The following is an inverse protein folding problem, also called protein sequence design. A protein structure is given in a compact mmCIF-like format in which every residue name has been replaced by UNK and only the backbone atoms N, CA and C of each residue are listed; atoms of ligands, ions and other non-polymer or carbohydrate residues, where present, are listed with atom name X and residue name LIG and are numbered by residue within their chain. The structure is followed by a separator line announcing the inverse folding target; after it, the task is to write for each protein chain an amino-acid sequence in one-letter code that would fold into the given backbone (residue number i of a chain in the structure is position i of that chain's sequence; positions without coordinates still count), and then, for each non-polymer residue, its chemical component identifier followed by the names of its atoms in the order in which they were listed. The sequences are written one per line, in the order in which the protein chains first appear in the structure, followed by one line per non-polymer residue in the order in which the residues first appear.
data_IF_373417137371
#
_entry.id   IF_373417137371
#
_cell.length_a   1.000
_cell.length_b   1.000
_cell.length_c   1.000
_cell.angle_alpha   90.00
_cell.angle_beta   90.00
_cell.angle_gamma   90.00
#
_symmetry.space_group_name_H-M   'P 1'
#
loop_
_entity.id
_entity.type
_entity.pdbx_description
1 polymer ?
#
# COMPACT_ATOMS: atom_id res chain seq x y z
N UNK A 1 -12.36 -29.45 -11.91
CA UNK A 1 -12.31 -30.02 -10.52
C UNK A 1 -13.60 -30.83 -9.97
N UNK A 2 -14.69 -31.33 -10.50
CA UNK A 2 -15.21 -32.07 -10.28
C UNK A 2 -14.53 -33.23 -10.74
N UNK A 3 -14.25 -33.40 -12.25
CA UNK A 3 -13.51 -34.52 -12.70
C UNK A 3 -12.11 -34.96 -12.12
N UNK A 4 -11.23 -34.38 -11.60
CA UNK A 4 -10.06 -34.18 -11.12
C UNK A 4 -10.46 -34.69 -9.66
N UNK A 5 -11.29 -34.21 -8.94
CA UNK A 5 -11.66 -34.64 -8.10
C UNK A 5 -12.27 -36.07 -8.23
N UNK A 6 -12.90 -36.37 -8.28
CA UNK A 6 -13.30 -37.95 -9.24
C UNK A 6 -12.09 -38.78 -9.71
N UNK A 7 -10.72 -38.67 -10.44
CA UNK A 7 -9.54 -38.65 -10.80
C UNK A 7 -8.89 -39.56 -9.50
N UNK A 8 -8.74 -38.22 -8.83
CA UNK A 8 -7.91 -38.36 -7.24
C UNK A 8 -9.05 -39.09 -6.27
N UNK A 9 -10.00 -39.45 -6.14
CA UNK A 9 -10.82 -40.19 -5.09
C UNK A 9 -11.10 -39.60 -3.95
N UNK A 10 -10.75 -38.01 -3.93
CA UNK A 10 -11.60 -36.88 -3.31
C UNK A 10 -12.93 -36.92 -2.58
N UNK A 11 -13.08 -37.84 -2.09
CA UNK A 11 -15.10 -38.69 -1.82
C UNK A 11 -15.49 -37.45 -1.02
N UNK A 12 -14.69 -36.74 -0.17
CA UNK A 12 -14.84 -35.79 0.94
C UNK A 12 -15.32 -34.18 0.33
N UNK A 13 -15.34 -34.09 -0.74
CA UNK A 13 -15.68 -32.78 -1.40
C UNK A 13 -16.54 -32.67 -1.93
N UNK A 14 -17.06 -31.67 -1.50
CA UNK A 14 -18.88 -31.62 -2.22
C UNK A 14 -18.80 -30.24 -2.63
N UNK A 15 -19.57 -30.25 -3.93
CA UNK A 15 -19.49 -28.93 -5.17
C UNK A 15 -20.58 -28.06 -4.43
N UNK A 16 -20.87 -27.21 -4.80
CA UNK A 16 -22.26 -26.15 -4.52
C UNK A 16 -22.37 -25.32 -5.51
N UNK A 17 -22.92 -24.98 -6.67
CA UNK A 17 -22.82 -23.65 -7.55
C UNK A 17 -24.16 -22.59 -6.82
N UNK A 18 -22.73 -21.34 -6.67
CA UNK A 18 -22.92 -19.95 -5.89
C UNK A 18 -23.06 -19.31 -6.94
N UNK A 19 -24.50 -18.04 -6.98
CA UNK A 19 -24.19 -16.83 -7.82
C UNK A 19 -23.03 -15.49 -6.97
N UNK A 20 -22.80 -15.69 -6.01
CA UNK A 20 -21.79 -14.71 -5.27
C UNK A 20 -20.76 -14.49 -5.79
N UNK A 21 -20.47 -13.14 -5.56
CA UNK A 21 -19.09 -12.77 -5.89
C UNK A 21 -18.03 -13.75 -5.72
N UNK A 22 -17.06 -13.67 -6.51
CA UNK A 22 -16.03 -14.56 -5.83
C UNK A 22 -15.06 -13.73 -4.53
N UNK A 23 -15.40 -12.59 -4.47
CA UNK A 23 -15.25 -12.03 -3.39
C UNK A 23 -15.83 -11.89 -2.09
N UNK A 24 -16.71 -12.47 -2.21
CA UNK A 24 -18.02 -12.98 -1.51
C UNK A 24 -17.88 -14.45 -0.79
N UNK A 25 -17.45 -15.14 -1.56
CA UNK A 25 -16.80 -16.03 -1.56
C UNK A 25 -15.87 -16.30 -1.41
N UNK A 26 -14.04 -15.61 -1.26
CA UNK A 26 -13.23 -15.14 -0.08
C UNK A 26 -13.64 -15.17 1.32
N UNK A 27 -14.76 -14.10 1.64
CA UNK A 27 -15.14 -14.12 3.15
C UNK A 27 -15.73 -15.26 3.25
N UNK A 28 -16.33 -15.58 2.78
CA UNK A 28 -16.99 -17.57 3.67
C UNK A 28 -15.48 -18.27 3.44
N UNK A 29 -14.64 -18.61 2.74
CA UNK A 29 -13.61 -19.23 3.14
C UNK A 29 -12.71 -18.81 4.42
N UNK A 30 -12.65 -17.67 4.92
CA UNK A 30 -11.75 -16.39 5.93
C UNK A 30 -12.47 -16.95 6.86
N UNK A 31 -14.52 -17.08 6.53
CA UNK A 31 -15.08 -17.50 7.82
C UNK A 31 -15.42 -19.01 8.40
N UNK A 32 -14.38 -19.72 7.57
CA UNK A 32 -14.62 -21.55 7.63
C UNK A 32 -16.17 -22.03 7.27
N UNK A 33 -16.64 -20.71 6.40
CA UNK A 33 -18.12 -21.42 5.92
C UNK A 33 -17.84 -22.44 4.88
N UNK A 34 -17.18 -22.15 4.40
CA UNK A 34 -16.94 -22.97 2.64
C UNK A 34 -15.11 -23.29 2.92
N UNK A 35 -14.68 -24.26 2.17
CA UNK A 35 -13.07 -25.05 2.31
C UNK A 35 -12.53 -24.69 1.25
N UNK A 36 -12.96 -24.46 -0.19
CA UNK A 36 -12.05 -23.36 -1.37
C UNK A 36 -13.43 -23.20 -2.30
N UNK A 37 -13.05 -22.18 -3.22
CA UNK A 37 -13.24 -21.91 -4.13
C UNK A 37 -12.73 -21.75 -5.31
N UNK A 38 -12.73 -21.36 -6.80
CA UNK A 38 -12.60 -21.05 -8.09
C UNK A 38 -12.43 -19.67 -8.06
N UNK A 39 -11.41 -18.92 -8.57
CA UNK A 39 -11.50 -18.03 -9.03
C UNK A 39 -9.70 -17.58 -10.10
N UNK A 40 -10.29 -16.56 -10.47
CA UNK A 40 -9.18 -15.75 -11.71
C UNK A 40 -8.28 -15.73 -11.23
N UNK A 41 -6.94 -15.94 -11.29
CA UNK A 41 -5.54 -14.97 -10.47
C UNK A 41 -5.26 -13.84 -10.24
N UNK A 42 -5.97 -12.76 -10.99
CA UNK A 42 -5.82 -11.43 -10.93
C UNK A 42 -6.99 -11.37 -9.68
N UNK A 43 -7.93 -11.64 -9.54
CA UNK A 43 -9.11 -11.18 -8.16
C UNK A 43 -8.28 -12.10 -6.82
N UNK A 44 -8.01 -12.95 -7.26
CA UNK A 44 -7.20 -14.03 -5.73
C UNK A 44 -6.20 -12.56 -5.53
N UNK A 45 -5.19 -12.64 -6.19
CA UNK A 45 -3.97 -11.64 -6.13
C UNK A 45 -4.51 -10.05 -5.16
N UNK A 46 -5.41 -9.35 -5.94
CA UNK A 46 -6.20 -8.49 -5.42
C UNK A 46 -6.77 -8.55 -3.90
N UNK A 47 -7.26 -9.87 -3.54
CA UNK A 47 -8.03 -9.89 -2.18
C UNK A 47 -7.52 -10.81 -1.66
N UNK A 48 -6.04 -11.64 -1.81
CA UNK A 48 -5.24 -11.99 -0.95
C UNK A 48 -5.03 -10.79 0.21
N UNK A 49 -5.43 -9.88 0.04
CA UNK A 49 -4.53 -8.93 1.08
C UNK A 49 -5.12 -8.43 1.67
N UNK A 50 -6.91 -8.80 1.89
CA UNK A 50 -7.76 -9.12 2.91
C UNK A 50 -8.07 -10.01 3.38
N UNK A 51 -7.73 -11.11 2.49
CA UNK A 51 -8.36 -12.39 3.69
C UNK A 51 -6.30 -13.16 2.94
N UNK A 52 -5.59 -12.76 4.32
CA UNK A 52 -4.00 -13.41 3.89
C UNK A 52 -3.97 -15.12 4.17
N UNK A 53 -5.23 -15.65 4.81
CA UNK A 53 -5.01 -17.14 4.49
C UNK A 53 -5.51 -17.98 3.57
N UNK A 54 -6.21 -16.90 2.66
CA UNK A 54 -6.11 -17.69 1.39
C UNK A 54 -4.79 -18.38 0.70
N UNK A 55 -4.94 -19.42 -0.10
CA UNK A 55 -4.18 -19.89 -0.13
C UNK A 55 -4.62 -20.36 -1.88
N UNK A 56 -2.79 -20.22 -2.99
CA UNK A 56 -3.40 -21.06 -4.64
C UNK A 56 -3.38 -22.49 -4.34
N UNK A 57 -4.21 -23.10 -4.25
CA UNK A 57 -3.91 -24.90 -3.95
C UNK A 57 -3.42 -25.66 -5.48
N UNK A 58 -4.17 -24.80 -6.72
CA UNK A 58 -3.34 -25.24 -7.98
C UNK A 58 -4.00 -24.76 -8.86
N UNK A 59 -3.54 -24.38 -10.05
CA UNK A 59 -3.90 -23.63 -11.09
C UNK A 59 -4.48 -24.88 -11.97
N UNK A 60 -5.87 -24.32 -12.42
CA UNK A 60 -7.13 -25.57 -12.92
C UNK A 60 -6.96 -25.52 -14.95
N UNK A 61 -6.36 -24.23 -14.87
CA UNK A 61 -6.29 -23.96 -16.80
C UNK A 61 -4.89 -23.44 -17.28
N UNK A 62 -4.38 -23.26 -17.96
CA UNK A 62 -3.19 -23.09 -18.56
C UNK A 62 -3.13 -21.03 -18.59
N UNK A 63 -2.60 -20.62 -18.56
CA UNK A 63 -2.94 -18.91 -18.64
C UNK A 63 -3.73 -18.55 -20.11
N UNK A 64 -4.84 -17.73 -19.36
CA UNK A 64 -6.05 -17.24 -20.53
C UNK A 64 -5.07 -15.92 -20.86
N UNK A 65 -4.88 -15.73 -21.97
CA UNK A 65 -4.53 -14.20 -22.59
C UNK A 65 -5.85 -13.12 -22.64
N UNK A 66 -5.61 -12.01 -21.65
CA UNK A 66 -6.70 -11.09 -21.76
C UNK A 66 -6.62 -10.52 -22.70
N UNK A 67 -7.51 -9.64 -23.84
CA UNK A 67 -7.60 -9.10 -24.88
C UNK A 67 -8.67 -8.02 -25.14
N UNK A 68 -8.53 -7.08 -25.68
CA UNK A 68 -9.78 -5.96 -25.78
C UNK A 68 -10.61 -6.62 -27.54
N UNK A 69 -11.66 -6.83 -27.26
CA UNK A 69 -12.30 -6.82 -28.08
C UNK A 69 -13.23 -5.68 -28.96
N UNK A 70 -13.16 -5.37 -30.06
CA UNK A 70 -13.99 -4.23 -30.77
C UNK A 70 -14.79 -4.78 -31.56
N UNK A 71 -15.21 -3.76 -32.44
CA UNK A 71 -16.43 -4.45 -33.98
C UNK A 71 -15.66 -4.89 -34.74
N UNK A 72 -16.07 -6.03 -35.76
CA UNK A 72 -15.04 -6.47 -36.49
C UNK A 72 -15.20 -5.50 -38.16
N UNK A 73 -16.03 -4.56 -37.96
CA UNK A 73 -15.96 -2.97 -38.97
C UNK A 73 -14.97 -2.04 -38.45
N UNK A 74 -14.07 -2.13 -37.23
CA UNK A 74 -13.33 -1.27 -36.62
C UNK A 74 -12.26 -1.66 -36.98
N UNK A 75 -11.97 -1.95 -38.17
CA UNK A 75 -10.16 -2.51 -38.93
C UNK A 75 -9.41 -1.71 -38.29
N UNK A 76 -9.20 -0.35 -38.47
CA UNK A 76 -8.48 1.45 -38.75
C UNK A 76 -8.29 1.28 -36.93
N UNK A 77 -9.08 0.84 -35.76
CA UNK A 77 -9.15 1.16 -34.50
C UNK A 77 -8.18 -0.30 -33.86
N UNK A 78 -8.67 -1.25 -34.56
CA UNK A 78 -7.58 -2.64 -34.44
C UNK A 78 -5.96 -2.65 -34.44
N UNK A 79 -5.81 -2.04 -35.78
CA UNK A 79 -4.45 -1.95 -35.78
C UNK A 79 -3.84 -0.89 -35.21
N UNK A 80 -4.35 0.33 -34.91
CA UNK A 80 -4.11 1.18 -34.08
C UNK A 80 -4.03 0.82 -32.44
N UNK A 81 -5.10 -0.11 -32.02
CA UNK A 81 -4.67 -0.49 -30.56
C UNK A 81 -3.57 -1.45 -30.72
N UNK A 82 -3.43 -1.98 -31.63
CA UNK A 82 -1.95 -3.21 -31.94
C UNK A 82 -0.87 -2.11 -31.79
N UNK A 83 -0.79 -1.38 -32.57
CA UNK A 83 0.63 -0.11 -32.85
C UNK A 83 1.04 -0.07 -31.15
N UNK A 84 -0.22 0.86 -30.46
CA UNK A 84 -0.36 1.11 -29.53
C UNK A 84 0.35 0.77 -28.12
N UNK A 85 -0.32 -0.74 -28.37
CA UNK A 85 0.10 -1.74 -27.26
C UNK A 85 1.79 -1.76 -27.50
N UNK A 86 2.09 -2.26 -28.15
CA UNK A 86 3.47 -2.59 -28.66
C UNK A 86 4.19 -1.91 -28.17
N UNK A 87 3.94 -0.67 -28.64
CA UNK A 87 4.76 1.32 -28.40
C UNK A 87 4.66 0.81 -27.20
N UNK A 88 3.74 0.95 -26.09
CA UNK A 88 3.60 1.06 -24.67
C UNK A 88 3.77 -0.24 -23.46
N UNK A 89 3.83 -1.56 -24.33
CA UNK A 89 4.66 -2.59 -24.00
C UNK A 89 5.99 -2.09 -23.96
N UNK A 90 6.61 -1.97 -24.96
CA UNK A 90 8.20 -1.70 -24.71
C UNK A 90 8.29 -0.96 -24.17
N UNK A 91 7.98 0.48 -23.95
CA UNK A 91 8.44 1.49 -23.33
C UNK A 91 7.75 1.08 -21.46
N UNK A 92 7.60 -0.43 -21.60
CA UNK A 92 7.71 -0.84 -20.07
C UNK A 92 6.26 -0.21 -19.07
N UNK A 93 5.48 0.28 -20.28
CA UNK A 93 4.34 0.64 -19.26
C UNK A 93 3.44 -0.45 -18.28
N UNK A 94 3.58 -1.72 -19.31
CA UNK A 94 2.41 -2.94 -18.70
C UNK A 94 3.05 -2.99 -17.36
N UNK A 95 4.68 -3.26 -16.99
CA UNK A 95 5.35 -3.78 -16.06
C UNK A 95 4.95 -2.74 -14.77
N UNK A 96 5.40 -1.37 -15.60
CA UNK A 96 4.85 -0.43 -14.39
C UNK A 96 3.55 -0.25 -13.63
N UNK A 97 2.47 -0.48 -14.74
CA UNK A 97 1.35 -0.61 -14.26
C UNK A 97 0.84 -2.18 -13.09
N UNK A 98 1.90 -3.40 -13.67
CA UNK A 98 1.64 -4.26 -12.78
C UNK A 98 2.01 -3.97 -11.69
N UNK A 99 3.49 -3.40 -11.85
CA UNK A 99 3.94 -3.09 -9.95
C UNK A 99 3.26 -2.19 -9.55
N UNK A 100 2.96 -1.48 -10.15
CA UNK A 100 1.79 -0.28 -9.36
C UNK A 100 0.40 -0.64 -8.67
N UNK A 101 -0.04 -1.91 -9.19
CA UNK A 101 -1.61 -2.79 -9.29
C UNK A 101 -1.15 -4.07 -8.18
N UNK A 102 -0.21 -4.56 -8.36
CA UNK A 102 0.10 -5.93 -8.60
C UNK A 102 1.60 -6.38 -6.98
N UNK A 103 2.39 -5.55 -7.39
CA UNK A 103 3.90 -5.83 -6.83
C UNK A 103 4.32 -5.22 -5.66
N UNK A 104 2.97 -4.17 -5.33
CA UNK A 104 3.33 -3.45 -4.49
C UNK A 104 3.32 -3.97 -2.98
N UNK A 105 2.54 -5.41 -2.50
CA UNK A 105 2.73 -5.93 -1.19
C UNK A 105 3.67 -6.67 -0.85
N UNK A 106 4.69 -6.46 0.15
CA UNK A 106 5.41 -6.96 0.72
C UNK A 106 4.87 -8.29 1.18
N UNK A 107 5.62 -9.45 1.49
CA UNK A 107 4.69 -10.22 2.28
C UNK A 107 4.30 -10.15 3.56
N UNK A 108 3.13 -9.63 3.78
CA UNK A 108 2.51 -9.39 4.94
C UNK A 108 2.23 -10.89 5.67
N UNK A 109 3.15 -10.57 7.00
CA UNK A 109 2.73 -11.74 8.02
C UNK A 109 1.50 -12.07 8.10
N UNK A 110 0.98 -12.97 7.59
CA UNK A 110 -0.42 -13.31 8.30
C UNK A 110 -1.37 -13.13 9.53
N UNK A 111 -0.08 -12.90 10.81
CA UNK A 111 -0.11 -12.63 11.94
C UNK A 111 -0.31 -11.04 12.09
N UNK A 112 0.09 -10.03 11.19
CA UNK A 112 0.32 -8.90 11.64
C UNK A 112 -1.16 -8.60 10.56
N UNK A 113 -1.91 -8.73 9.69
CA UNK A 113 -2.99 -8.57 9.14
C UNK A 113 -4.63 -9.07 9.90
N UNK A 114 -4.23 -10.05 10.57
CA UNK A 114 -5.31 -10.76 11.58
C UNK A 114 -5.15 -10.08 12.58
N UNK A 115 -4.11 -9.24 12.86
CA UNK A 115 -3.36 -8.46 14.50
C UNK A 115 -4.91 -7.23 13.94
N UNK A 116 -4.11 -6.68 12.85
CA UNK A 116 -4.56 -5.53 12.07
C UNK A 116 -6.14 -5.33 12.14
N UNK A 117 -6.97 -6.83 11.61
CA UNK A 117 -8.23 -6.74 11.67
C UNK A 117 -9.07 -6.55 13.00
N UNK A 118 -8.48 -7.39 13.76
CA UNK A 118 -8.86 -7.51 15.40
C UNK A 118 -8.90 -5.90 16.05
N UNK A 119 -7.35 -5.42 15.68
CA UNK A 119 -7.44 -4.09 16.26
C UNK A 119 -7.88 -2.82 15.52
N UNK A 120 -8.83 -3.20 14.15
CA UNK A 120 -9.93 -2.28 13.72
C UNK A 120 -11.06 -2.52 14.02
N UNK A 121 -11.43 -3.60 15.11
CA UNK A 121 -12.55 -3.75 15.80
C UNK A 121 -12.66 -3.60 17.32
N UNK A 122 -11.56 -3.82 17.84
CA UNK A 122 -11.19 -3.10 19.20
C UNK A 122 -10.74 -1.80 19.65
N UNK A 123 -9.88 -1.61 18.42
CA UNK A 123 -9.45 -0.10 19.36
C UNK A 123 -9.61 1.56 18.10
N UNK A 124 -9.95 0.91 17.02
CA UNK A 124 -10.29 1.95 16.01
C UNK A 124 -11.51 2.89 16.09
N UNK A 125 -12.56 2.24 17.05
CA UNK A 125 -13.81 2.92 17.66
C UNK A 125 -13.31 4.42 18.37
N UNK A 126 -11.87 3.95 19.58
CA UNK A 126 -11.89 4.96 20.29
C UNK A 126 -11.77 5.68 19.55
N UNK A 127 -10.86 5.85 18.58
CA UNK A 127 -9.80 6.96 17.67
C UNK A 127 -10.41 7.55 16.69
N UNK A 128 -11.58 7.36 16.12
CA UNK A 128 -12.20 7.11 14.89
C UNK A 128 -12.92 8.64 14.62
N UNK A 129 -13.21 9.27 15.74
CA UNK A 129 -13.77 10.70 15.83
C UNK A 129 -13.13 11.20 15.45
N UNK A 130 -11.33 11.26 16.55
CA UNK A 130 -10.27 12.54 16.59
C UNK A 130 -9.33 12.25 15.14
N UNK A 131 -10.14 10.77 14.72
CA UNK A 131 -8.94 10.43 12.83
C UNK A 131 -9.98 11.49 12.11
N UNK A 132 -11.20 11.61 12.12
CA UNK A 132 -11.89 12.39 11.22
C UNK A 132 -12.09 13.57 11.33
N UNK A 133 -11.78 13.95 12.37
CA UNK A 133 -11.69 15.54 12.57
C UNK A 133 -10.53 16.47 11.90
N UNK A 134 -9.68 15.46 12.60
CA UNK A 134 -8.18 15.95 12.34
C UNK A 134 -7.60 16.00 10.71
N UNK A 135 -8.78 14.74 9.92
CA UNK A 135 -7.83 14.66 8.63
C UNK A 135 -9.10 15.75 7.86
N UNK A 136 -10.14 15.81 8.55
CA UNK A 136 -11.41 17.13 7.90
C UNK A 136 -10.84 18.57 7.67
N UNK A 137 -9.98 18.91 9.15
CA UNK A 137 -8.99 19.93 9.30
C UNK A 137 -7.94 20.37 8.67
N UNK A 138 -7.46 19.11 8.17
CA UNK A 138 -6.03 18.94 6.95
C UNK A 138 -6.20 18.53 5.49
N UNK A 139 -7.48 18.40 5.49
CA UNK A 139 -7.64 18.11 4.10
C UNK A 139 -7.07 16.45 3.55
N UNK A 140 -7.31 15.51 4.43
CA UNK A 140 -6.54 14.36 4.11
C UNK A 140 -7.98 13.47 4.05
N UNK A 141 -7.10 12.30 3.50
CA UNK A 141 -8.21 11.01 3.47
C UNK A 141 -8.25 10.57 5.05
N UNK A 142 -9.05 10.37 6.30
CA UNK A 142 -9.02 9.77 7.03
C UNK A 142 -8.45 8.53 7.55
N UNK A 143 -8.79 7.34 6.74
CA UNK A 143 -7.95 6.37 6.13
C UNK A 143 -6.79 6.14 6.11
N UNK A 144 -6.17 7.20 5.64
CA UNK A 144 -5.15 7.56 5.21
C UNK A 144 -4.10 7.58 6.70
N UNK A 145 -4.96 8.62 7.28
CA UNK A 145 -4.29 8.74 8.68
C UNK A 145 -4.47 7.79 9.64
N UNK A 146 -5.45 6.82 9.73
CA UNK A 146 -5.31 5.68 10.19
C UNK A 146 -4.34 4.82 10.03
N UNK A 147 -4.16 4.74 8.44
CA UNK A 147 -3.26 4.01 8.27
C UNK A 147 -1.90 4.21 8.68
N UNK A 148 -1.60 5.47 9.00
CA UNK A 148 -0.06 6.12 9.39
C UNK A 148 -0.47 5.80 10.65
N UNK A 149 -0.90 5.98 11.51
CA UNK A 149 -1.02 5.81 13.09
C UNK A 149 -0.91 4.53 13.70
N UNK A 150 -1.57 3.78 12.52
CA UNK A 150 -1.74 2.33 12.94
C UNK A 150 0.38 1.77 12.67
N UNK A 151 0.71 2.20 11.68
CA UNK A 151 2.13 2.05 11.53
C UNK A 151 3.27 2.51 12.18
N UNK A 152 2.54 3.75 12.88
CA UNK A 152 3.76 4.06 14.10
C UNK A 152 3.82 3.79 14.94
N UNK A 153 1.92 3.07 15.94
CA UNK A 153 2.26 2.75 17.19
C UNK A 153 0.97 1.67 17.62
N UNK A 154 0.70 0.89 16.41
CA UNK A 154 -0.56 0.09 16.17
C UNK A 154 -1.77 1.00 17.50
N UNK A 155 -2.35 2.22 16.91
CA UNK A 155 -3.08 3.10 17.59
C UNK A 155 -2.90 2.86 19.49
N UNK A 156 -1.64 2.81 19.92
CA UNK A 156 -1.17 2.87 20.76
C UNK A 156 -0.85 4.48 21.14
N UNK A 157 -1.00 5.24 22.38
CA UNK A 157 -0.99 6.34 22.84
C UNK A 157 -0.23 6.31 23.61
N UNK A 158 0.62 5.48 24.58
CA UNK A 158 1.26 5.36 25.10
C UNK A 158 2.69 4.34 24.43
N UNK A 159 2.54 4.48 22.98
CA UNK A 159 4.12 4.06 22.43
C UNK A 159 5.23 4.71 22.80
N UNK A 160 6.76 4.40 23.02
CA UNK A 160 7.80 4.72 23.29
C UNK A 160 8.67 4.16 22.51
N UNK A 161 9.58 4.79 21.49
CA UNK A 161 10.98 4.06 21.32
C UNK A 161 12.63 4.83 21.74
N UNK A 162 13.21 3.56 21.49
CA UNK A 162 14.11 3.91 22.01
C UNK A 162 14.97 5.10 22.00
N UNK A 163 14.35 5.85 20.68
CA UNK A 163 14.87 7.01 19.96
C UNK A 163 14.25 8.20 20.67
N UNK A 164 13.22 8.23 21.15
CA UNK A 164 12.60 9.30 22.08
C UNK A 164 11.17 9.85 21.41
N UNK A 165 11.37 9.07 20.18
CA UNK A 165 9.82 8.99 19.83
C UNK A 165 8.43 8.55 20.34
N UNK A 166 7.42 9.53 20.55
CA UNK A 166 6.29 9.38 21.60
C UNK A 166 5.04 9.20 21.07
N UNK A 167 3.97 8.34 21.69
CA UNK A 167 2.46 8.81 21.09
C UNK A 167 2.18 8.08 19.73
N UNK A 168 0.64 8.31 19.99
CA UNK A 168 -0.32 7.96 19.00
C UNK A 168 0.45 7.93 17.29
N UNK A 169 0.67 8.99 17.11
CA UNK A 169 1.71 9.66 16.12
C UNK A 169 3.38 9.53 15.90
N UNK A 170 3.90 8.77 16.68
CA UNK A 170 5.48 8.61 17.16
C UNK A 170 5.86 10.23 16.74
N UNK A 171 5.76 10.94 17.36
CA UNK A 171 6.27 12.42 17.02
C UNK A 171 7.58 12.70 17.99
N UNK A 172 8.67 12.83 17.10
CA UNK A 172 9.84 13.76 17.79
C UNK A 172 9.41 14.81 18.38
N UNK A 173 10.07 15.17 19.97
CA UNK A 173 10.46 16.45 20.67
C UNK A 173 10.08 17.61 19.61
N UNK A 174 11.35 17.97 18.71
CA UNK A 174 10.98 19.01 17.55
C UNK A 174 9.70 18.93 17.04
N UNK A 175 9.61 17.77 15.97
CA UNK A 175 8.17 17.90 15.37
C UNK A 175 6.76 18.24 16.65
N UNK A 176 6.89 18.00 17.88
CA UNK A 176 5.67 18.37 17.98
C UNK A 176 5.56 19.90 18.86
N UNK A 177 7.21 20.17 19.16
CA UNK A 177 7.23 21.65 19.34
C UNK A 177 6.74 22.70 18.46
N UNK A 178 7.09 22.10 16.74
CA UNK A 178 7.39 22.67 14.97
C UNK A 178 5.35 22.78 14.89
N UNK A 179 4.63 21.89 15.35
CA UNK A 179 3.15 21.90 15.06
C UNK A 179 2.55 22.07 16.42
N UNK A 180 2.76 22.25 17.78
CA UNK A 180 2.13 22.97 18.99
C UNK A 180 1.76 21.95 20.24
N UNK A 181 2.00 20.49 19.35
CA UNK A 181 1.71 19.40 20.47
C UNK A 181 2.50 19.31 21.71
N UNK A 182 1.11 19.78 22.33
CA UNK A 182 2.15 19.83 24.37
C UNK A 182 2.40 18.34 24.99
N UNK A 183 1.53 17.51 24.78
CA UNK A 183 1.40 16.58 25.41
C UNK A 183 1.17 15.46 24.36
N UNK A 184 2.44 14.92 23.92
CA UNK A 184 2.41 13.45 22.76
C UNK A 184 1.50 12.21 23.43
N UNK A 185 2.09 12.20 24.25
CA UNK A 185 0.94 10.71 24.61
C UNK A 185 -0.57 11.21 24.83
N UNK A 186 -1.62 12.56 24.67
CA UNK A 186 -2.23 12.96 24.62
C UNK A 186 -2.92 11.91 23.51
N UNK A 187 -3.88 11.18 22.69
CA UNK A 187 -4.06 10.88 20.96
C UNK A 187 -4.78 11.67 20.18
N UNK A 188 -5.61 12.55 21.45
CA UNK A 188 -5.93 13.62 20.51
C UNK A 188 -5.11 14.78 20.06
N UNK A 189 -4.36 15.27 20.65
CA UNK A 189 -3.20 16.11 20.65
C UNK A 189 -2.44 15.90 19.19
N UNK A 190 -1.55 14.22 19.65
CA UNK A 190 -0.86 13.37 18.95
C UNK A 190 -1.35 13.43 17.52
N UNK A 191 -2.83 13.13 17.25
CA UNK A 191 -3.23 12.69 15.82
C UNK A 191 -3.98 14.09 15.41
N UNK A 192 -4.00 14.95 15.91
CA UNK A 192 -3.73 16.51 15.53
C UNK A 192 -2.87 16.90 14.75
N UNK A 193 -1.59 17.30 15.77
CA UNK A 193 -0.14 17.09 15.66
C UNK A 193 0.56 16.30 14.18
N UNK A 194 -0.07 15.14 14.43
CA UNK A 194 0.76 14.04 13.70
C UNK A 194 -0.43 14.59 11.98
N UNK A 195 -1.31 14.83 11.99
CA UNK A 195 -1.76 15.09 10.64
C UNK A 195 -1.99 16.42 9.89
N UNK A 196 -1.28 17.62 11.17
CA UNK A 196 -0.92 18.57 10.65
C UNK A 196 0.62 18.77 10.07
N UNK A 197 1.24 17.87 10.77
CA UNK A 197 2.97 17.53 9.88
C UNK A 197 2.64 16.28 9.10
N UNK A 198 1.98 15.74 8.54
CA UNK A 198 1.87 14.94 7.11
C UNK A 198 1.41 16.58 6.11
N UNK A 199 0.22 16.78 6.21
CA UNK A 199 -0.69 18.09 5.74
C UNK A 199 0.91 18.69 5.19
N UNK A 200 1.49 19.34 6.08
CA UNK A 200 2.88 20.35 5.66
C UNK A 200 4.00 20.01 4.82
N UNK A 201 3.73 18.59 5.18
CA UNK A 201 5.16 17.83 3.76
C UNK A 201 4.38 17.22 3.07
N UNK A 202 2.98 17.24 2.29
CA UNK A 202 2.38 17.21 1.40
C UNK A 202 2.83 18.99 0.85
N UNK A 203 2.64 19.56 0.85
CA UNK A 203 2.80 21.22 0.36
C UNK A 203 3.83 21.18 0.06
N UNK A 204 5.43 20.71 0.93
CA UNK A 204 6.62 20.73 0.44
C UNK A 204 6.62 19.68 -0.38
N UNK A 205 5.98 19.05 -1.10
CA UNK A 205 6.17 17.94 -2.06
C UNK A 205 6.01 18.84 -3.32
N UNK A 206 7.34 18.99 -4.03
CA UNK A 206 7.13 19.20 -5.79
C UNK A 206 6.36 19.43 -6.42
N UNK A 207 5.72 20.12 -7.11
CA UNK A 207 3.68 20.51 -7.94
C UNK A 207 4.60 19.45 -9.33
N UNK A 208 5.66 18.56 -9.43
CA UNK A 208 6.02 17.78 -10.60
C UNK A 208 5.86 16.39 -10.35
N UNK A 209 4.98 16.33 -8.88
CA UNK A 209 4.53 14.67 -8.12
C UNK A 209 3.17 15.19 -8.72
N UNK A 210 2.55 14.09 -8.89
CA UNK A 210 0.90 14.40 -9.24
C UNK A 210 -0.11 12.90 -8.51
N UNK A 211 -0.94 13.23 -8.42
CA UNK A 211 -2.12 12.28 -7.55
C UNK A 211 -1.89 12.06 -6.22
N UNK A 212 -1.84 10.51 -6.38
CA UNK A 212 -1.75 10.14 -4.94
C UNK A 212 -0.32 9.87 -4.90
N UNK A 213 0.41 9.92 -6.19
CA UNK A 213 2.08 9.47 -5.83
C UNK A 213 2.39 10.66 -4.66
N UNK A 214 1.92 12.21 -4.34
CA UNK A 214 2.48 12.95 -3.29
C UNK A 214 2.61 12.26 -2.17
N UNK A 215 1.55 11.92 -1.74
CA UNK A 215 0.92 10.84 -0.45
C UNK A 215 1.92 10.24 -0.13
N UNK A 216 2.50 9.23 -0.97
CA UNK A 216 3.77 8.02 -1.20
C UNK A 216 5.39 8.98 -0.79
N UNK A 217 5.24 10.10 -1.47
CA UNK A 217 6.85 11.19 -1.21
C UNK A 217 6.74 11.42 0.24
N UNK A 218 5.14 11.56 0.53
CA UNK A 218 5.32 12.87 2.04
C UNK A 218 5.48 11.33 3.19
N UNK A 219 5.37 9.89 2.76
CA UNK A 219 5.25 9.36 3.97
C UNK A 219 6.43 8.75 3.80
N UNK A 220 7.68 8.82 2.85
CA UNK A 220 9.14 8.83 2.53
C UNK A 220 9.59 9.64 3.47
N UNK A 221 9.11 11.14 2.98
CA UNK A 221 9.27 12.63 4.00
C UNK A 221 9.14 12.08 5.61
N UNK A 222 7.73 11.81 5.56
CA UNK A 222 7.76 11.42 6.99
C UNK A 222 9.01 10.46 7.51
N UNK A 223 8.96 9.51 6.91
CA UNK A 223 9.84 8.62 7.91
C UNK A 223 11.42 9.15 7.74
N UNK A 224 11.63 9.54 6.81
CA UNK A 224 13.86 9.52 6.80
C UNK A 224 13.66 10.89 6.52
N UNK A 225 12.94 12.13 6.71
CA UNK A 225 12.97 13.40 6.32
C UNK A 225 12.82 13.67 5.05
N UNK A 226 12.43 15.05 4.41
CA UNK A 226 12.32 15.71 3.49
C UNK A 226 13.90 15.74 2.54
N UNK A 227 14.60 15.88 3.20
CA UNK A 227 16.45 16.19 2.82
C UNK A 227 16.44 15.14 2.32
N UNK A 228 16.53 13.96 2.57
CA UNK A 228 16.54 12.41 1.93
C UNK A 228 15.86 12.61 0.89
N UNK A 229 14.84 12.77 0.78
CA UNK A 229 13.74 12.60 -0.09
C UNK A 229 14.37 13.06 -1.32
N UNK A 230 14.47 14.71 -1.39
CA UNK A 230 15.49 15.23 -2.07
C UNK A 230 16.46 14.46 -2.92
N UNK A 231 17.00 13.97 -1.87
CA UNK A 231 18.53 13.51 -2.32
C UNK A 231 18.05 11.91 -3.25
N UNK A 232 16.91 11.31 -2.84
CA UNK A 232 16.78 9.99 -3.81
C UNK A 232 16.39 10.45 -5.13
N UNK A 233 14.90 11.58 -5.08
CA UNK A 233 14.82 12.13 -6.25
C UNK A 233 15.98 13.01 -7.24
N UNK A 234 17.22 13.35 -6.93
CA UNK A 234 18.07 13.48 -7.62
C UNK A 234 18.90 12.12 -7.50
N UNK A 235 18.82 11.48 -6.98
CA UNK A 235 19.42 9.70 -7.48
C UNK A 235 18.52 9.00 -8.74
N UNK A 236 17.64 9.01 -8.86
CA UNK A 236 16.64 8.81 -9.38
C UNK A 236 16.36 9.82 -11.16
N UNK A 237 16.81 10.72 -11.09
CA UNK A 237 17.18 11.41 -12.35
C UNK A 237 18.40 10.82 -12.70
N UNK A 238 18.95 11.40 -12.05
CA UNK A 238 20.98 10.84 -12.32
C UNK A 238 21.43 9.35 -12.81
N UNK A 239 20.01 8.32 -12.35
CA UNK A 239 19.81 7.49 -13.10
C UNK A 239 18.74 6.88 -14.65
N UNK A 240 18.41 8.02 -14.40
CA UNK A 240 17.23 7.83 -16.03
C UNK A 240 16.02 7.74 -15.70
N UNK A 241 15.63 7.44 -14.10
CA UNK A 241 13.97 7.12 -13.43
C UNK A 241 13.30 8.69 -13.10
N UNK A 242 11.95 8.33 -13.91
CA UNK A 242 11.53 9.39 -13.55
C UNK A 242 11.15 9.77 -11.67
N UNK A 243 11.45 10.94 -11.51
CA UNK A 243 11.92 11.75 -9.99
C UNK A 243 10.81 12.04 -9.51
N UNK A 244 9.88 12.00 -10.43
CA UNK A 244 8.71 12.50 -10.30
C UNK A 244 7.10 10.93 -10.02
N UNK A 245 7.27 10.19 -10.19
CA UNK A 245 7.10 8.46 -10.30
C UNK A 245 7.70 8.05 -8.40
N UNK A 246 6.71 7.62 -7.93
CA UNK A 246 6.86 6.61 -6.84
C UNK A 246 7.00 5.55 -6.97
N UNK A 247 6.50 4.87 -8.17
CA UNK A 247 7.28 3.13 -8.90
C UNK A 247 8.77 4.09 -9.07
N UNK A 248 9.05 4.89 -9.16
CA UNK A 248 10.41 4.84 -9.74
C UNK A 248 11.49 4.76 -8.66
N UNK A 249 10.89 6.31 -8.00
CA UNK A 249 11.87 6.24 -6.77
C UNK A 249 12.04 5.46 -5.71
N UNK A 250 10.69 4.92 -5.49
CA UNK A 250 11.15 3.65 -4.70
C UNK A 250 12.43 2.65 -5.38
N UNK A 251 12.94 2.34 -6.14
CA UNK A 251 13.62 1.61 -6.76
C UNK A 251 15.35 2.07 -6.54
N UNK A 252 14.94 3.35 -5.81
CA UNK A 252 16.41 4.14 -5.59
C UNK A 252 16.51 4.41 -4.17
N UNK A 253 15.38 4.54 -3.23
CA UNK A 253 15.26 4.71 -2.03
C UNK A 253 16.69 3.81 -1.19
N UNK A 254 16.48 2.29 -1.70
CA UNK A 254 17.96 1.39 -1.00
C UNK A 254 18.80 1.90 -1.63
N UNK A 255 19.33 2.14 -2.09
CA UNK A 255 20.55 2.98 -3.09
C UNK A 255 20.79 4.03 -1.90
N UNK A 256 20.55 4.90 -1.01
CA UNK A 256 20.37 5.53 0.21
C UNK A 256 21.39 4.98 1.23
N UNK A 257 21.47 3.66 1.08
CA UNK A 257 22.44 2.96 2.10
C UNK A 257 23.62 2.61 1.66
N UNK A 258 23.92 2.53 0.50
CA UNK A 258 25.23 2.68 -0.42
C UNK A 258 26.34 3.58 -0.67
N UNK A 259 27.15 3.75 0.14
CA UNK A 259 28.42 4.16 -0.02
C UNK A 259 28.71 5.07 -1.08
N UNK A 260 28.43 4.12 -2.18
CA UNK A 260 28.78 4.31 -3.91
C UNK A 260 28.14 5.72 -3.97
N UNK A 261 26.41 5.34 -3.80
CA UNK A 261 25.45 6.57 -3.89
C UNK A 261 25.47 7.97 -3.07
N UNK A 262 25.51 7.52 -1.64
CA UNK A 262 25.14 8.55 -0.50
C UNK A 262 26.45 9.71 -0.51
N UNK A 263 27.39 9.04 -0.43
CA UNK A 263 28.47 10.28 -0.22
C UNK A 263 28.91 11.20 -1.35
N UNK A 264 27.87 10.88 -2.89
CA UNK A 264 27.76 12.12 -3.61
C UNK A 264 26.49 12.86 -3.39
N UNK A 265 25.79 12.89 -2.27
CA UNK A 265 24.52 13.40 -2.08
C UNK A 265 24.65 14.28 -1.12
N UNK A 266 23.67 15.37 -0.92
CA UNK A 266 24.21 15.95 0.22
C UNK A 266 23.73 15.99 1.20
N UNK A 267 22.87 15.07 1.71
CA UNK A 267 22.11 14.73 2.81
C UNK A 267 22.56 13.51 4.07
N UNK A 268 24.11 12.88 2.45
CA UNK A 268 24.38 11.60 2.75
C UNK A 268 23.57 10.49 2.95
N UNK A 269 23.89 9.63 3.82
CA UNK A 269 23.26 8.31 4.54
C UNK A 269 21.59 8.48 5.13
N UNK A 270 20.88 7.40 4.69
CA UNK A 270 19.82 7.15 4.78
C UNK A 270 18.81 5.95 4.60
N UNK A 271 18.08 5.52 6.22
CA UNK A 271 17.79 3.94 5.52
C UNK A 271 16.66 4.43 4.94
N UNK A 272 16.56 3.78 3.83
CA UNK A 272 15.75 4.12 2.66
C UNK A 272 15.49 3.00 2.51
N UNK A 273 15.69 1.47 2.74
CA UNK A 273 14.79 0.06 2.52
C UNK A 273 13.53 0.25 3.79
N UNK A 274 14.03 1.03 5.01
CA UNK A 274 13.20 0.96 5.74
C UNK A 274 12.22 2.17 5.62
N UNK A 275 12.37 3.10 5.16
CA UNK A 275 11.40 3.92 4.29
C UNK A 275 10.56 3.69 3.40
N UNK A 276 11.08 2.51 2.40
CA UNK A 276 10.49 1.82 0.99
C UNK A 276 9.41 0.96 1.66
N UNK A 277 9.86 0.35 3.01
CA UNK A 277 8.88 -0.72 3.63
C UNK A 277 7.69 -0.05 4.43
N UNK A 278 7.77 1.17 5.16
CA UNK A 278 7.43 2.04 5.67
C UNK A 278 6.03 2.08 4.67
N UNK A 279 6.55 3.10 3.36
CA UNK A 279 5.10 3.16 2.82
C UNK A 279 4.44 1.75 2.00
N UNK A 280 5.10 0.98 1.77
CA UNK A 280 4.21 -0.60 1.75
C UNK A 280 3.22 -0.78 2.79
N UNK A 281 3.67 -0.60 4.12
CA UNK A 281 3.06 -1.19 4.88
C UNK A 281 1.59 -0.05 5.09
N UNK A 282 2.41 1.24 4.87
CA UNK A 282 1.00 2.46 5.04
C UNK A 282 -0.18 2.09 4.03
N UNK A 283 0.50 1.57 2.83
CA UNK A 283 -0.59 1.75 1.49
C UNK A 283 -1.54 0.48 2.10
N UNK A 284 -1.01 -0.75 2.69
CA UNK A 284 -1.41 -1.97 2.99
C UNK A 284 -2.54 -1.64 3.77
N UNK A 285 -2.61 -0.67 5.10
CA UNK A 285 -2.88 -0.64 6.18
C UNK A 285 -4.33 0.06 5.28
N UNK A 286 -4.21 1.01 4.65
CA UNK A 286 -4.92 1.80 3.72
C UNK A 286 -5.97 1.27 3.15
N UNK A 287 -5.43 0.26 2.25
CA UNK A 287 -6.35 -0.92 1.16
C UNK A 287 -7.20 -1.45 2.31
N UNK A 288 -6.51 -2.10 3.70
CA UNK A 288 -7.88 -2.71 3.97
C UNK A 288 -8.90 -1.73 4.96
N UNK A 289 -8.37 -0.83 5.24
CA UNK A 289 -9.23 0.34 5.88
C UNK A 289 -10.38 0.47 4.61
N UNK A 290 -9.75 0.64 3.54
CA UNK A 290 -10.86 1.00 2.27
C UNK A 290 -11.74 -0.21 1.75
N UNK A 291 -11.26 -1.32 2.53
CA UNK A 291 -11.92 -2.45 1.72
C UNK A 291 -13.08 -3.03 2.83
N UNK A 292 -13.06 -2.79 4.52
CA UNK A 292 -13.74 -3.28 5.71
C UNK A 292 -14.69 -2.26 6.18
N UNK A 293 -14.43 -1.04 5.78
CA UNK A 293 -15.23 0.22 6.52
C UNK A 293 -15.91 0.97 5.46
#
# INVERSE_FOLDING_TARGET
LREKSVAEKAEFITWRESNETTEALFAQIADDDIGCTVADTPIFKVNRRLYPELRAALDLTPQSKIAWAYAKEAVALGAYLEEWFEKKKKAGLIERLDHRFFDYFPEFDYVDISRFRRDIEEKLPDYRGDLEDAADDYGLPWHLLAAISYQESRWNPEARSPTGVRGFMMLTLATAEEVGVEDRLDPEESIEGGAKYFAELIERIPEDVKGTDRYWFALAAYNMGMGHLYDARLLAERRGLNKSSWTDLREVLPLLMDPKYYKSLRHGYARGREAQRYVSQVRSYLHILEGVI
#
